data_IF_946600613799
#
_entry.id   IF_946600613799
#
_cell.length_a   1.000
_cell.length_b   1.000
_cell.length_c   1.000
_cell.angle_alpha   90.00
_cell.angle_beta   90.00
_cell.angle_gamma   90.00
#
_symmetry.space_group_name_H-M   'P 1'
#
loop_
_entity.id
_entity.type
_entity.pdbx_description
1 polymer ?
#
# COMPACT_ATOMS: atom_id res chain seq x y z
N UNK A 1 19.14 17.01 4.02
CA UNK A 1 19.97 15.27 4.10
C UNK A 1 19.39 14.81 5.65
N UNK A 2 19.99 15.63 6.53
CA UNK A 2 20.63 15.01 7.84
C UNK A 2 19.02 14.37 8.23
N UNK A 3 17.78 14.88 8.09
CA UNK A 3 16.49 14.19 8.50
C UNK A 3 16.05 13.24 7.35
N UNK A 4 16.37 13.19 6.14
CA UNK A 4 15.75 12.34 5.44
C UNK A 4 16.24 10.98 4.96
N UNK A 5 17.68 10.88 5.28
CA UNK A 5 18.15 9.70 5.63
C UNK A 5 17.20 8.58 6.83
N UNK A 6 17.14 9.08 8.36
CA UNK A 6 16.34 8.25 8.88
C UNK A 6 14.94 7.94 8.73
N UNK A 7 14.68 9.28 8.15
CA UNK A 7 12.64 9.26 7.73
C UNK A 7 12.88 8.08 6.95
N UNK A 8 13.60 7.95 5.60
CA UNK A 8 13.26 6.95 4.51
C UNK A 8 13.92 5.91 5.32
N UNK A 9 15.03 5.21 5.94
CA UNK A 9 14.84 4.05 6.60
C UNK A 9 13.71 3.51 7.38
N UNK A 10 13.34 4.40 8.03
CA UNK A 10 11.91 4.42 8.78
C UNK A 10 10.90 4.06 8.17
N UNK A 11 10.49 4.15 6.75
CA UNK A 11 9.78 3.68 6.04
C UNK A 11 10.01 1.96 5.54
N UNK A 12 10.93 2.01 5.37
CA UNK A 12 11.70 0.55 4.65
C UNK A 12 11.70 -0.33 6.12
N UNK A 13 11.71 0.51 7.11
CA UNK A 13 11.61 -0.88 8.04
C UNK A 13 10.31 -1.17 9.22
N UNK A 14 9.16 -0.16 8.86
CA UNK A 14 7.97 -0.22 8.81
C UNK A 14 7.24 -1.43 7.62
N UNK A 15 7.84 -0.97 6.20
CA UNK A 15 7.28 -1.56 5.51
C UNK A 15 7.77 -2.84 5.35
N UNK A 16 8.86 -3.38 5.91
CA UNK A 16 9.00 -4.65 6.55
C UNK A 16 8.62 -5.28 7.44
N UNK A 17 8.81 -4.73 8.53
CA UNK A 17 7.09 -5.26 9.27
C UNK A 17 5.70 -5.49 9.33
N UNK A 18 5.54 -4.75 8.33
CA UNK A 18 4.00 -4.95 7.45
C UNK A 18 4.31 -5.93 6.68
N UNK A 19 5.29 -6.55 6.00
CA UNK A 19 5.26 -7.72 5.20
C UNK A 19 5.49 -8.90 5.95
N UNK A 20 6.13 -9.00 6.87
CA UNK A 20 6.67 -10.09 7.86
C UNK A 20 5.23 -10.10 8.70
N UNK A 21 4.58 -9.39 9.73
CA UNK A 21 4.11 -9.39 10.60
C UNK A 21 2.68 -8.57 10.62
N UNK A 22 1.56 -8.45 9.60
CA UNK A 22 0.84 -8.05 9.05
C UNK A 22 -0.36 -7.50 9.90
N UNK A 23 -0.65 -5.74 10.73
CA UNK A 23 -1.66 -5.85 11.42
C UNK A 23 -1.65 -4.72 10.96
N UNK A 24 -3.04 -3.93 11.63
CA UNK A 24 -3.37 -2.88 11.88
C UNK A 24 -2.68 -1.72 12.13
N UNK A 25 -1.48 -1.63 12.93
CA UNK A 25 -0.68 -0.52 13.63
C UNK A 25 0.81 -0.91 12.58
N UNK A 26 0.75 -2.18 12.59
CA UNK A 26 1.91 -1.87 11.09
C UNK A 26 1.49 -1.13 9.68
N UNK A 27 0.64 -1.27 9.09
CA UNK A 27 -0.30 -0.41 7.96
C UNK A 27 -0.22 1.09 8.62
N UNK A 28 -1.07 1.09 9.72
CA UNK A 28 -1.00 2.71 10.09
C UNK A 28 0.39 3.85 10.70
N UNK A 29 0.99 2.63 11.00
CA UNK A 29 2.25 3.34 10.97
C UNK A 29 3.74 3.48 9.93
N UNK A 30 3.16 2.45 9.24
CA UNK A 30 3.59 2.36 7.46
C UNK A 30 2.86 3.80 6.81
N UNK A 31 1.95 3.83 6.47
CA UNK A 31 1.08 5.14 5.96
C UNK A 31 1.46 6.32 6.55
N UNK A 32 1.52 6.34 8.06
CA UNK A 32 2.30 7.73 8.58
C UNK A 32 3.56 8.19 8.31
N UNK A 33 4.33 6.76 8.34
CA UNK A 33 6.02 7.28 8.05
C UNK A 33 5.66 7.92 6.54
N UNK A 34 5.40 7.24 5.46
CA UNK A 34 5.26 7.83 4.57
C UNK A 34 4.81 9.05 4.03
N UNK A 35 3.47 9.59 4.94
CA UNK A 35 3.11 10.70 4.59
C UNK A 35 4.28 11.52 5.17
N UNK A 36 4.61 11.20 6.33
CA UNK A 36 6.15 12.10 7.21
C UNK A 36 7.07 12.13 6.38
N UNK A 37 7.29 11.39 5.40
CA UNK A 37 8.45 11.49 4.61
C UNK A 37 8.47 12.05 3.21
N UNK A 38 7.55 12.37 2.52
CA UNK A 38 6.82 13.03 1.72
C UNK A 38 7.16 14.67 1.80
N UNK A 39 5.97 14.79 3.31
CA UNK A 39 6.53 16.14 3.64
C UNK A 39 8.18 16.50 3.97
N UNK A 40 9.24 16.14 4.41
CA UNK A 40 10.06 16.07 4.41
C UNK A 40 10.95 16.20 3.40
N UNK A 41 10.48 15.24 2.29
CA UNK A 41 11.55 15.48 0.86
C UNK A 41 10.80 17.26 0.32
N UNK A 42 9.96 16.87 0.81
CA UNK A 42 8.99 18.51 -0.11
C UNK A 42 9.66 19.27 0.26
N UNK A 43 9.75 19.50 1.65
CA UNK A 43 10.35 20.59 2.58
C UNK A 43 12.03 20.97 1.61
N UNK A 44 12.77 20.06 1.80
CA UNK A 44 14.02 20.01 1.35
C UNK A 44 14.05 19.59 -0.35
N UNK A 45 13.14 20.29 -1.17
CA UNK A 45 13.13 20.10 -2.43
C UNK A 45 13.21 19.49 -3.02
N UNK A 46 13.37 18.19 -2.98
CA UNK A 46 14.51 16.92 -3.71
C UNK A 46 13.04 16.87 -4.77
N UNK A 47 12.28 15.64 -4.26
CA UNK A 47 10.98 15.69 -4.78
C UNK A 47 9.60 15.32 -3.91
N UNK A 48 8.73 15.01 -4.56
CA UNK A 48 7.30 14.76 -3.69
C UNK A 48 6.78 13.63 -4.64
N UNK A 49 6.10 12.73 -3.79
CA UNK A 49 4.82 11.42 -3.90
C UNK A 49 3.79 11.92 -4.79
N UNK A 50 3.07 13.50 -5.43
CA UNK A 50 2.29 13.32 -5.44
C UNK A 50 2.47 13.05 -7.38
N UNK A 51 3.45 12.52 -7.86
CA UNK A 51 3.53 11.93 -9.42
C UNK A 51 3.42 10.25 -9.12
N UNK A 52 2.92 9.71 -8.09
CA UNK A 52 2.91 8.26 -7.67
C UNK A 52 1.68 8.02 -7.83
N UNK A 53 1.09 7.83 -8.50
CA UNK A 53 -0.32 7.43 -8.32
C UNK A 53 -0.79 6.58 -6.97
N UNK A 54 -0.35 5.83 -6.54
CA UNK A 54 -0.58 4.98 -5.35
C UNK A 54 -0.30 6.15 -4.33
N UNK A 55 0.65 6.79 -4.41
CA UNK A 55 0.53 7.81 -2.77
C UNK A 55 -0.72 8.44 -2.67
N UNK A 56 -1.36 9.25 -3.76
CA UNK A 56 -2.49 9.73 -3.88
C UNK A 56 -4.20 9.30 -3.28
N UNK A 57 -3.71 8.01 -3.65
CA UNK A 57 -4.83 6.91 -2.92
C UNK A 57 -4.16 6.13 -1.50
N UNK A 58 -2.83 6.06 -1.23
CA UNK A 58 -2.23 5.87 -0.13
C UNK A 58 -2.97 7.07 1.07
N UNK A 59 -2.48 8.15 0.42
CA UNK A 59 -3.06 9.18 1.54
C UNK A 59 -4.14 9.72 1.82
N UNK A 60 -5.43 9.20 0.57
CA UNK A 60 -6.69 9.76 1.00
C UNK A 60 -7.10 8.15 2.10
N UNK A 61 -6.87 7.52 1.79
CA UNK A 61 -6.82 6.09 2.91
C UNK A 61 -6.67 6.41 4.60
N UNK A 62 -4.96 7.00 4.50
CA UNK A 62 -4.50 7.46 5.49
C UNK A 62 -5.14 8.42 6.59
N UNK A 63 -5.97 9.80 5.68
CA UNK A 63 -6.79 10.31 6.16
C UNK A 63 -8.13 10.16 7.04
N UNK A 64 -8.75 8.67 6.03
CA UNK A 64 -9.67 8.16 7.25
C UNK A 64 -9.66 7.59 8.20
N UNK A 65 -7.87 6.55 8.15
CA UNK A 65 -7.69 6.03 8.92
C UNK A 65 -7.10 6.83 10.23
N UNK A 66 -7.11 8.15 10.22
CA UNK A 66 -6.41 8.49 11.07
C UNK A 66 -8.03 9.56 11.98
N UNK A 67 -8.96 9.24 11.31
CA UNK A 67 -10.10 10.30 12.29
C UNK A 67 -11.30 9.29 12.43
N UNK A 68 -11.07 7.74 12.24
CA UNK A 68 -11.90 7.29 12.78
C UNK A 68 -11.28 5.97 13.54
N UNK A 69 -11.34 6.27 14.72
CA UNK A 69 -10.51 5.20 15.80
C UNK A 69 -11.57 4.09 15.67
N UNK A 70 -12.33 4.33 14.85
CA UNK A 70 -13.96 2.99 14.56
C UNK A 70 -13.65 2.39 13.90
N UNK A 71 -12.76 2.65 12.27
CA UNK A 71 -12.61 2.13 11.29
C UNK A 71 -11.40 0.74 11.53
N UNK A 72 -10.88 0.49 12.40
CA UNK A 72 -9.96 -0.81 13.18
C UNK A 72 -10.88 -1.96 13.35
N UNK A 73 -11.81 -1.76 13.31
CA UNK A 73 -12.99 -2.86 12.78
C UNK A 73 -13.44 -3.42 11.54
N UNK A 74 -13.04 -2.88 10.38
CA UNK A 74 -13.44 -2.97 9.14
C UNK A 74 -12.26 -3.34 7.78
N UNK A 75 -10.83 -3.35 8.63
CA UNK A 75 -9.61 -3.53 7.44
C UNK A 75 -9.60 -5.40 8.11
N UNK A 76 -9.08 -5.87 7.09
CA UNK A 76 -8.70 -7.26 7.23
C UNK A 76 -7.35 -7.55 6.64
N UNK A 77 -6.54 -8.31 7.45
CA UNK A 77 -5.46 -8.84 6.98
C UNK A 77 -5.47 -10.05 6.96
N UNK A 78 -5.29 -10.72 5.76
CA UNK A 78 -5.80 -12.73 5.57
C UNK A 78 -4.28 -13.09 4.90
N UNK A 79 -3.88 -14.04 5.64
CA UNK A 79 -2.94 -14.53 4.83
C UNK A 79 -2.96 -15.85 3.92
N UNK A 80 -3.06 -15.55 2.66
CA UNK A 80 -3.46 -16.05 1.23
C UNK A 80 -3.65 -17.82 1.71
N UNK A 81 -3.23 -18.33 2.67
CA UNK A 81 -2.74 -19.87 2.99
C UNK A 81 -4.47 -20.21 3.41
N UNK A 82 -4.71 -19.21 4.30
CA UNK A 82 -6.17 -19.22 5.11
C UNK A 82 -7.26 -19.13 4.03
N UNK A 83 -7.10 -19.02 2.65
CA UNK A 83 -8.35 -18.74 2.02
C UNK A 83 -8.77 -20.07 0.81
N UNK A 84 -10.01 -20.16 0.70
CA UNK A 84 -10.15 -21.40 -0.76
C UNK A 84 -8.96 -21.23 -1.62
N UNK A 85 -9.17 -22.17 -2.09
CA UNK A 85 -7.82 -22.33 -3.62
C UNK A 85 -7.96 -21.02 -4.69
N UNK A 86 -6.77 -19.89 -4.36
CA UNK A 86 -7.22 -19.05 -5.20
C UNK A 86 -5.73 -18.73 -5.77
N UNK A 87 -5.76 -17.75 -6.79
CA UNK A 87 -4.47 -17.79 -7.28
C UNK A 87 -4.05 -15.90 -7.37
N UNK A 88 -2.82 -15.78 -6.42
CA UNK A 88 -2.69 -14.16 -6.53
C UNK A 88 -0.86 -14.43 -6.36
N UNK A 89 -0.45 -13.32 -6.68
CA UNK A 89 0.99 -13.00 -6.80
C UNK A 89 1.19 -12.46 -4.65
N UNK A 90 0.34 -12.11 -4.25
CA UNK A 90 -0.01 -11.87 -2.64
C UNK A 90 0.61 -13.05 -1.64
N UNK A 91 1.20 -12.57 -0.41
CA UNK A 91 1.31 -13.58 0.71
C UNK A 91 0.00 -13.47 1.45
N UNK A 92 -0.13 -12.26 1.58
CA UNK A 92 -1.20 -11.76 2.36
C UNK A 92 -1.98 -11.14 1.77
N UNK A 93 -3.70 -10.47 1.82
CA UNK A 93 -4.64 -9.34 1.53
C UNK A 93 -4.47 -8.67 2.69
N UNK A 94 -4.97 -7.58 1.82
CA UNK A 94 -5.34 -6.12 3.00
C UNK A 94 -6.37 -5.50 2.27
N UNK A 95 -7.53 -5.76 2.66
CA UNK A 95 -8.90 -5.93 2.10
C UNK A 95 -9.39 -4.68 3.59
N UNK A 96 -10.27 -3.86 2.47
CA UNK A 96 -11.35 -2.86 2.65
C UNK A 96 -12.65 -2.33 2.26
N UNK A 97 -13.48 -2.26 3.07
CA UNK A 97 -14.84 -2.06 2.53
C UNK A 97 -14.42 -0.40 1.82
N UNK A 98 -15.60 -0.76 0.36
CA UNK A 98 -15.64 -0.09 -0.52
C UNK A 98 -15.91 1.57 -0.46
N UNK A 99 -17.21 1.18 0.56
CA UNK A 99 -17.61 2.64 1.20
C UNK A 99 -16.39 3.41 2.35
N UNK A 100 -15.34 2.40 2.58
CA UNK A 100 -14.08 3.26 3.43
C UNK A 100 -13.34 3.82 2.48
N UNK A 101 -12.92 3.50 1.44
CA UNK A 101 -12.50 4.33 -0.02
C UNK A 101 -13.14 5.49 -0.19
N UNK A 102 -14.76 5.25 -0.23
CA UNK A 102 -15.69 5.92 -1.52
C UNK A 102 -15.71 7.45 -0.24
N UNK A 103 -15.93 7.07 0.92
CA UNK A 103 -15.12 8.04 2.32
C UNK A 103 -13.81 8.74 1.95
N UNK A 104 -12.84 7.96 2.08
CA UNK A 104 -12.17 8.51 1.75
C UNK A 104 -11.72 9.90 0.64
N UNK A 105 -12.25 9.25 -0.65
CA UNK A 105 -12.32 10.40 -1.40
C UNK A 105 -13.04 11.81 -1.11
N UNK A 106 -14.71 11.44 -0.55
CA UNK A 106 -14.76 12.58 -0.21
C UNK A 106 -14.10 13.49 0.66
N UNK A 107 -13.32 13.37 1.59
CA UNK A 107 -12.36 13.96 2.22
C UNK A 107 -11.68 14.68 1.87
N UNK A 108 -11.71 14.31 0.11
CA UNK A 108 -10.36 14.97 -0.55
C UNK A 108 -10.80 16.25 -0.82
N UNK A 109 -10.05 17.83 -0.70
CA UNK A 109 -11.02 19.16 -1.16
C UNK A 109 -11.16 19.16 -2.39
N UNK A 110 -12.46 19.88 -2.57
CA UNK A 110 -13.47 19.69 -4.67
C UNK A 110 -12.65 19.82 -5.56
N UNK A 111 -11.96 20.81 -4.89
CA UNK A 111 -10.91 21.43 -6.45
C UNK A 111 -9.62 20.28 -6.83
N UNK A 112 -9.82 19.09 -6.00
CA UNK A 112 -8.73 18.26 -6.18
C UNK A 112 -9.35 16.69 -6.43
N UNK A 113 -10.48 16.53 -6.15
CA UNK A 113 -11.51 15.22 -6.02
C UNK A 113 -11.45 14.92 -7.52
N UNK A 114 -12.09 15.71 -8.43
CA UNK A 114 -11.95 15.67 -9.87
C UNK A 114 -10.94 14.82 -10.32
N UNK A 115 -9.49 15.60 -10.54
CA UNK A 115 -8.76 14.45 -11.15
C UNK A 115 -7.79 13.48 -9.73
N UNK A 116 -8.38 13.24 -8.83
CA UNK A 116 -7.72 12.14 -7.97
C UNK A 116 -8.96 11.13 -7.35
N UNK A 117 -9.96 11.23 -7.76
CA UNK A 117 -10.65 10.10 -7.46
C UNK A 117 -10.51 9.00 -9.19
N UNK A 118 -10.14 9.27 -9.98
CA UNK A 118 -9.76 8.55 -11.21
C UNK A 118 -8.61 7.67 -10.88
N UNK A 119 -7.73 8.03 -10.15
CA UNK A 119 -6.69 7.58 -9.84
C UNK A 119 -6.53 6.71 -8.84
N UNK A 120 -7.46 7.25 -7.65
CA UNK A 120 -7.39 6.35 -6.21
C UNK A 120 -8.42 5.14 -6.72
N UNK A 121 -9.48 5.26 -8.09
CA UNK A 121 -10.15 3.99 -8.20
C UNK A 121 -9.43 3.09 -9.17
N UNK A 122 -8.51 3.45 -9.76
CA UNK A 122 -7.83 2.68 -10.75
C UNK A 122 -6.57 2.01 -9.95
N UNK A 123 -5.92 2.22 -9.30
CA UNK A 123 -4.76 2.07 -8.66
C UNK A 123 -5.16 0.77 -7.33
N UNK A 124 -6.22 0.41 -7.18
CA UNK A 124 -6.75 -0.41 -6.25
C UNK A 124 -7.51 -1.27 -6.93
N UNK A 125 -7.56 -2.30 -5.76
CA UNK A 125 -8.28 -3.82 -6.19
C UNK A 125 -9.49 -4.06 -6.30
N UNK A 126 -10.44 -3.76 -6.69
CA UNK A 126 -11.84 -3.64 -6.72
C UNK A 126 -12.47 -4.93 -6.79
N UNK A 127 -13.73 -5.28 -5.64
CA UNK A 127 -13.87 -6.91 -5.73
C UNK A 127 -15.57 -6.48 -5.20
N UNK A 128 -15.97 -5.97 -5.63
CA UNK A 128 -17.82 -5.25 -5.31
C UNK A 128 -17.57 -4.84 -4.06
N UNK A 129 -17.96 -5.11 -2.85
CA UNK A 129 -18.30 -4.36 -1.88
C UNK A 129 -16.50 -4.07 -1.14
N UNK A 130 -15.61 -5.05 -1.46
CA UNK A 130 -14.57 -4.71 -0.73
C UNK A 130 -13.43 -4.56 -1.79
N UNK A 131 -12.24 -3.87 -1.72
CA UNK A 131 -11.41 -3.81 -1.89
C UNK A 131 -9.73 -3.88 -1.50
N UNK A 132 -9.11 -4.68 -2.37
CA UNK A 132 -7.69 -4.85 -1.80
C UNK A 132 -7.26 -3.82 -2.22
N UNK A 133 -5.54 -3.49 -1.19
CA UNK A 133 -5.06 -2.22 -1.40
C UNK A 133 -3.86 -2.88 -1.15
N UNK A 134 -3.72 -4.21 -0.54
CA UNK A 134 -1.80 -4.81 -0.68
C UNK A 134 -0.75 -4.14 -1.73
N UNK A 135 -1.66 -4.30 -3.24
CA UNK A 135 -1.35 -4.15 -4.63
C UNK A 135 -0.80 -2.38 -4.72
N UNK A 136 -1.48 -1.41 -4.05
CA UNK A 136 -1.24 -0.05 -3.86
C UNK A 136 -0.26 0.26 -3.16
N UNK A 137 0.01 -0.48 -1.78
CA UNK A 137 1.09 0.02 -0.92
C UNK A 137 2.29 -1.05 -1.59
N UNK A 138 2.06 -1.87 -2.28
CA UNK A 138 3.83 -2.66 -2.48
C UNK A 138 4.19 -1.62 -3.71
N UNK A 139 3.56 -1.42 -4.34
CA UNK A 139 4.07 -0.95 -6.11
C UNK A 139 4.30 0.34 -5.67
N UNK A 140 3.68 1.42 -4.62
CA UNK A 140 4.07 2.83 -4.05
C UNK A 140 5.73 2.42 -3.37
N UNK A 141 5.81 1.13 -2.66
CA UNK A 141 7.33 1.08 -1.89
C UNK A 141 8.33 1.05 -3.39
N UNK A 142 7.68 0.52 -3.95
CA UNK A 142 8.75 -0.15 -5.12
C UNK A 142 9.13 1.55 -6.38
N UNK A 143 8.34 2.10 -6.82
CA UNK A 143 8.16 3.63 -6.86
C UNK A 143 9.03 4.29 -5.97
N UNK A 144 8.95 4.25 -4.80
CA UNK A 144 9.39 4.74 -3.65
C UNK A 144 11.33 4.73 -3.67
N UNK A 145 12.03 3.14 -4.11
CA UNK A 145 12.28 2.88 -3.38
C UNK A 145 13.45 3.43 -4.97
N UNK A 146 12.54 3.28 -5.97
CA UNK A 146 13.49 3.85 -7.34
C UNK A 146 13.85 5.26 -7.37
N UNK A 147 12.63 6.24 -6.85
CA UNK A 147 12.85 7.16 -6.73
C UNK A 147 14.42 7.94 -6.04
N UNK A 148 14.17 7.04 -4.75
CA UNK A 148 14.85 7.20 -4.06
C UNK A 148 17.14 7.01 -4.35
N UNK A 149 17.08 5.39 -5.39
CA UNK A 149 17.88 5.56 -6.08
C UNK A 149 18.85 6.63 -7.22
N UNK A 150 17.38 7.26 -8.13
CA UNK A 150 17.68 8.13 -8.54
C UNK A 150 18.43 9.43 -7.88
N UNK A 151 18.89 9.62 -6.47
CA UNK A 151 19.14 10.91 -5.42
C UNK A 151 20.47 10.56 -4.89
N UNK A 152 21.37 11.17 -5.03
CA UNK A 152 22.10 11.41 -4.04
C UNK A 152 22.33 10.77 -2.49
N UNK A 153 21.17 10.35 -1.62
CA UNK A 153 20.77 9.49 -0.93
C UNK A 153 21.15 8.07 -0.77
N UNK A 154 22.34 7.87 0.50
CA UNK A 154 22.49 6.51 0.48
C UNK A 154 21.60 5.97 1.70
N UNK A 155 21.29 4.77 1.96
CA UNK A 155 20.45 4.16 3.25
C UNK A 155 21.03 3.10 3.36
N UNK A 156 21.47 2.89 4.30
CA UNK A 156 21.98 1.41 4.70
C UNK A 156 21.68 0.47 5.54
N UNK A 157 20.42 0.88 6.39
CA UNK A 157 19.21 0.51 6.95
C UNK A 157 19.46 -1.57 6.35
N UNK A 158 19.22 -2.05 7.21
CA UNK A 158 19.19 -3.44 6.95
C UNK A 158 17.94 -3.76 6.44
N UNK A 159 17.25 -3.87 6.42
CA UNK A 159 15.83 -3.27 5.60
C UNK A 159 15.37 -3.14 4.33
N UNK A 160 16.38 -1.62 4.70
CA UNK A 160 16.05 -1.13 3.17
C UNK A 160 17.31 -2.21 1.97
N UNK A 161 18.56 -2.62 2.88
CA UNK A 161 19.03 -3.64 1.95
C UNK A 161 18.34 -5.08 1.58
N UNK A 162 17.73 -5.68 2.49
CA UNK A 162 16.90 -6.61 2.27
C UNK A 162 16.20 -6.28 0.71
N UNK A 163 15.27 -4.93 0.96
CA UNK A 163 14.75 -4.58 -0.25
C UNK A 163 15.12 -4.42 -1.44
N UNK A 164 16.78 -3.79 -1.28
CA UNK A 164 17.63 -3.73 -2.57
C UNK A 164 18.02 -5.12 -3.09
N UNK A 165 18.20 -6.10 -2.47
CA UNK A 165 18.20 -7.63 -2.85
C UNK A 165 16.98 -8.25 -3.09
N UNK A 166 16.39 -7.84 -2.75
CA UNK A 166 15.03 -8.66 -3.64
C UNK A 166 14.86 -7.72 -4.90
N UNK A 167 14.77 -6.71 -5.04
CA UNK A 167 14.66 -6.23 -6.46
C UNK A 167 15.76 -5.92 -7.29
N UNK A 168 17.18 -6.40 -6.49
CA UNK A 168 18.05 -7.09 -7.12
C UNK A 168 17.56 -8.53 -8.02
N UNK A 169 17.51 -8.76 -7.73
CA UNK A 169 16.76 -10.33 -7.75
C UNK A 169 16.01 -10.44 -8.36
N UNK A 170 15.16 -9.98 -8.72
CA UNK A 170 14.11 -9.97 -9.80
C UNK A 170 14.71 -9.08 -10.94
N UNK A 171 15.26 -8.01 -11.21
CA UNK A 171 15.77 -7.66 -12.45
C UNK A 171 16.85 -8.22 -12.75
N UNK A 172 17.37 -9.21 -12.36
CA UNK A 172 18.99 -10.10 -12.63
C UNK A 172 17.76 -11.39 -13.25
N UNK A 173 16.64 -12.09 -12.82
CA UNK A 173 16.23 -12.84 -13.31
C UNK A 173 14.77 -12.61 -14.34
N UNK A 174 14.76 -11.25 -14.63
CA UNK A 174 13.52 -10.70 -15.56
C UNK A 174 11.76 -10.62 -15.07
N UNK A 175 12.14 -10.72 -13.66
CA UNK A 175 10.46 -10.66 -13.21
C UNK A 175 10.12 -9.47 -13.00
N UNK A 176 8.61 -9.25 -13.12
CA UNK A 176 8.41 -7.87 -12.70
C UNK A 176 8.43 -7.24 -11.41
N UNK A 177 8.73 -5.66 -10.67
CA UNK A 177 8.95 -5.54 -9.74
C UNK A 177 7.76 -4.94 -9.19
N UNK A 178 6.95 -5.01 -10.08
CA UNK A 178 5.17 -4.78 -9.88
C UNK A 178 3.99 -5.69 -9.68
N UNK A 179 3.23 -5.85 -8.58
CA UNK A 179 2.19 -6.91 -8.10
C UNK A 179 0.95 -6.07 -8.84
N UNK A 180 0.25 -7.22 -9.35
CA UNK A 180 -1.38 -7.07 -9.65
C UNK A 180 -2.05 -6.72 -8.64
N UNK A 181 -1.94 -7.74 -7.62
CA UNK A 181 -3.15 -7.95 -6.45
C UNK A 181 -3.93 -8.69 -7.10
N UNK A 182 -4.52 -9.53 -8.58
CA UNK A 182 -5.29 -9.94 -8.96
C UNK A 182 -5.99 -11.34 -8.01
N UNK A 183 -7.12 -11.63 -7.64
CA UNK A 183 -7.15 -12.40 -6.95
C UNK A 183 -8.12 -13.09 -7.74
N UNK A 184 -7.68 -14.53 -8.50
CA UNK A 184 -8.13 -15.46 -9.18
C UNK A 184 -8.73 -16.50 -8.37
N UNK A 185 -10.15 -17.46 -9.09
CA UNK A 185 -10.61 -18.29 -8.36
C UNK A 185 -11.02 -19.51 -9.24
N UNK A 186 -11.97 -20.71 -8.85
CA UNK A 186 -12.19 -20.99 -10.06
C UNK A 186 -14.23 -20.58 -9.73
N UNK A 187 -15.01 -20.16 -10.81
CA UNK A 187 -15.89 -19.79 -10.51
C UNK A 187 -16.98 -20.60 -9.81
N UNK A 188 -17.12 -22.12 -9.59
CA UNK A 188 -17.90 -22.73 -8.22
C UNK A 188 -17.11 -22.56 -6.82
N UNK A 189 -15.94 -21.48 -6.81
CA UNK A 189 -15.74 -21.51 -5.24
C UNK A 189 -15.61 -19.79 -5.01
N UNK A 190 -16.10 -19.00 -5.91
CA UNK A 190 -16.32 -17.85 -6.03
C UNK A 190 -17.02 -17.15 -4.84
N UNK A 191 -18.35 -17.69 -4.46
CA UNK A 191 -19.14 -17.68 -3.10
C UNK A 191 -18.60 -17.81 -1.58
N UNK A 192 -17.71 -19.26 -1.79
CA UNK A 192 -17.13 -19.23 -0.64
C UNK A 192 -15.80 -18.13 0.01
N UNK A 193 -15.08 -18.12 -1.50
CA UNK A 193 -13.73 -17.28 -1.42
C UNK A 193 -14.33 -15.71 -1.20
N UNK A 194 -15.44 -15.35 -1.40
CA UNK A 194 -16.10 -14.24 -1.28
C UNK A 194 -16.16 -14.28 0.55
N UNK A 195 -16.88 -15.42 0.80
CA UNK A 195 -17.42 -15.29 2.31
C UNK A 195 -15.93 -15.41 3.26
N UNK A 196 -15.54 -16.23 2.65
CA UNK A 196 -14.05 -16.38 3.96
C UNK A 196 -13.22 -15.05 3.80
N UNK A 197 -13.39 -14.46 2.93
CA UNK A 197 -12.40 -13.41 2.54
C UNK A 197 -12.85 -11.79 2.74
N UNK A 198 -14.21 -11.67 2.48
CA UNK A 198 -15.16 -10.38 2.48
C UNK A 198 -16.13 -10.63 3.49
N UNK A 199 -16.30 -11.61 4.08
CA UNK A 199 -17.23 -11.76 5.46
C UNK A 199 -16.96 -10.70 6.73
N UNK A 200 -17.91 -10.11 6.50
CA UNK A 200 -17.73 -8.34 7.44
C UNK A 200 -16.49 -7.44 7.29
N UNK A 201 -16.74 -7.78 6.36
CA UNK A 201 -16.05 -6.11 5.43
C UNK A 201 -17.50 -4.98 5.35
N UNK A 202 -17.90 -5.16 5.72
CA UNK A 202 -18.91 -4.41 5.72
C UNK A 202 -19.19 -3.19 6.94
#
# INVERSE_FOLDING_TARGET
MNVIVPASERVFRLYHSHCISPDLDTLFNLLNAIHSLNDKLTKAKLFNFFDMDEFIALKALRNVFHHQEELLNELRLIPVQELPPITTDLLYLCLVPSELVDKSIETIPKKYRVSEEPIIRSTLGWYGEVVNINPCVFNFMVKLYEAISNTEIELTGDEYLDFDNSYKFEADNGHSHFITGVISCHAGSVNVVLEKAFANVT
#
